data_IF_556910769600
#
_entry.id   IF_556910769600
#
_cell.length_a   1.000
_cell.length_b   1.000
_cell.length_c   1.000
_cell.angle_alpha   90.00
_cell.angle_beta   90.00
_cell.angle_gamma   90.00
#
_symmetry.space_group_name_H-M   'P 1'
#
loop_
_entity.id
_entity.type
_entity.pdbx_description
1 polymer ?
#
# COMPACT_ATOMS: atom_id res chain seq x y z
N UNK A 1 -11.00 -12.17 6.12
CA UNK A 1 -11.63 -11.49 4.60
C UNK A 1 -10.42 -11.22 3.89
N UNK A 2 -9.84 -11.43 2.72
CA UNK A 2 -9.23 -10.85 2.10
C UNK A 2 -9.20 -9.45 1.38
N UNK A 3 -8.03 -7.91 1.51
CA UNK A 3 -8.62 -6.78 1.75
C UNK A 3 -8.61 -6.54 0.63
N UNK A 4 -7.76 -7.10 -0.53
CA UNK A 4 -7.86 -7.49 -1.97
C UNK A 4 -9.60 -7.53 -2.70
N UNK A 5 -10.03 -8.87 -1.75
CA UNK A 5 -11.46 -9.10 -2.58
C UNK A 5 -12.79 -7.96 -1.44
N UNK A 6 -12.32 -7.44 -0.34
CA UNK A 6 -13.33 -6.01 0.19
C UNK A 6 -13.15 -4.89 -0.92
N UNK A 7 -11.95 -4.21 -1.24
CA UNK A 7 -11.77 -3.64 -1.73
C UNK A 7 -12.39 -3.73 -3.52
N UNK A 8 -12.50 -4.83 -4.25
CA UNK A 8 -13.06 -5.05 -5.43
C UNK A 8 -14.41 -4.81 -5.21
N UNK A 9 -14.62 -5.96 -4.22
CA UNK A 9 -16.33 -5.53 -3.79
C UNK A 9 -17.18 -4.19 -3.56
N UNK A 10 -16.38 -3.16 -2.89
CA UNK A 10 -16.90 -2.28 -2.81
C UNK A 10 -16.91 -1.06 -3.98
N UNK A 11 -15.26 -1.71 -4.83
CA UNK A 11 -15.34 -0.68 -6.00
C UNK A 11 -16.11 -1.22 -7.06
N UNK A 12 -16.45 -2.43 -7.16
CA UNK A 12 -17.69 -2.63 -8.19
C UNK A 12 -19.31 -1.91 -7.13
N UNK A 13 -19.58 -1.66 -6.32
CA UNK A 13 -20.49 -1.53 -6.01
C UNK A 13 -20.72 -0.02 -6.26
N UNK A 14 -19.57 0.56 -5.94
CA UNK A 14 -19.11 1.94 -6.57
C UNK A 14 -19.35 2.33 -7.95
N UNK A 15 -19.52 1.17 -8.66
CA UNK A 15 -19.92 1.32 -10.52
C UNK A 15 -19.06 0.99 -10.81
N UNK A 16 -17.46 0.88 -10.47
CA UNK A 16 -16.28 0.71 -11.12
C UNK A 16 -16.53 -0.43 -12.11
N UNK A 17 -15.91 -0.26 -13.23
CA UNK A 17 -15.95 -1.81 -14.38
C UNK A 17 -14.51 -2.27 -14.09
N UNK A 18 -14.59 -3.60 -14.15
CA UNK A 18 -13.85 -4.86 -14.48
C UNK A 18 -12.60 -4.23 -14.35
N UNK A 19 -12.20 -3.23 -15.74
CA UNK A 19 -10.62 -3.52 -15.70
C UNK A 19 -10.25 -2.05 -15.10
N UNK A 20 -11.10 -0.93 -14.67
CA UNK A 20 -10.72 0.07 -14.21
C UNK A 20 -10.22 -0.39 -12.73
N UNK A 21 -11.27 -1.31 -12.02
CA UNK A 21 -10.97 -2.23 -10.56
C UNK A 21 -9.61 -2.49 -10.64
N UNK A 22 -9.44 -3.25 -11.77
CA UNK A 22 -7.86 -4.00 -11.94
C UNK A 22 -6.54 -3.14 -12.25
N UNK A 23 -7.01 -2.60 -12.79
CA UNK A 23 -5.80 -1.42 -13.01
C UNK A 23 -5.14 -0.63 -11.80
N UNK A 24 -6.44 -0.25 -10.90
CA UNK A 24 -6.47 0.74 -9.42
C UNK A 24 -5.91 -0.41 -8.13
N UNK A 25 -6.28 -1.03 -8.25
CA UNK A 25 -6.38 -2.14 -7.01
C UNK A 25 -5.03 -2.12 -6.72
N UNK A 26 -3.97 -2.68 -7.55
CA UNK A 26 -2.73 -2.71 -7.07
C UNK A 26 -2.09 -1.19 -6.58
N UNK A 27 -2.09 -0.48 -7.02
CA UNK A 27 -1.81 1.20 -6.53
C UNK A 27 -2.50 1.66 -5.22
N UNK A 28 -3.88 1.30 -4.79
CA UNK A 28 -4.49 0.89 -3.68
C UNK A 28 -3.35 0.41 -2.26
N UNK A 29 -3.62 -0.75 -2.50
CA UNK A 29 -2.85 -1.64 -2.07
C UNK A 29 -1.61 -0.93 -1.25
N UNK A 30 -0.80 -0.85 -2.34
CA UNK A 30 0.62 -0.14 -2.06
C UNK A 30 0.33 1.18 -1.57
N UNK A 31 -0.54 1.66 -1.29
CA UNK A 31 -0.63 3.04 -0.46
C UNK A 31 -1.34 2.57 0.92
N UNK A 32 -2.29 1.49 0.89
CA UNK A 32 -2.45 0.43 2.80
C UNK A 32 -0.65 0.60 3.06
N UNK A 33 -0.29 -0.81 1.85
CA UNK A 33 1.02 -1.20 2.48
C UNK A 33 1.88 0.12 3.07
N UNK A 34 1.98 1.46 2.60
CA UNK A 34 2.85 2.55 2.96
C UNK A 34 2.57 3.01 4.19
N UNK A 35 1.22 3.37 4.30
CA UNK A 35 0.16 3.39 5.99
C UNK A 35 0.70 2.35 7.19
N UNK A 36 1.07 1.31 6.46
CA UNK A 36 1.26 0.23 7.25
C UNK A 36 2.27 0.26 8.01
N UNK A 37 3.37 0.42 6.90
CA UNK A 37 4.80 0.69 7.39
C UNK A 37 4.77 2.18 8.22
N UNK A 38 4.00 2.96 8.19
CA UNK A 38 3.98 4.60 8.63
C UNK A 38 3.78 3.98 10.47
N UNK A 39 2.56 3.19 10.20
CA UNK A 39 2.11 2.88 12.09
C UNK A 39 3.00 2.22 12.22
N UNK A 40 3.83 1.24 11.85
CA UNK A 40 4.77 0.15 12.33
C UNK A 40 6.03 1.20 12.96
N UNK A 41 6.40 2.40 11.96
CA UNK A 41 7.64 2.38 12.30
C UNK A 41 7.02 3.72 13.62
N UNK A 42 5.36 4.00 14.10
CA UNK A 42 4.94 4.95 15.28
C UNK A 42 5.56 6.38 14.98
N UNK A 43 5.96 6.82 14.24
CA UNK A 43 6.08 8.12 13.79
C UNK A 43 5.42 8.92 12.04
N UNK A 44 5.29 10.20 12.08
CA UNK A 44 5.03 10.35 10.74
C UNK A 44 6.32 10.33 9.94
N UNK A 45 6.58 9.82 8.82
CA UNK A 45 7.60 10.24 7.85
C UNK A 45 7.81 11.02 7.15
N UNK A 46 9.24 11.46 7.45
CA UNK A 46 9.21 13.09 5.94
C UNK A 46 9.42 12.46 4.77
N UNK A 47 9.36 13.54 3.93
CA UNK A 47 9.22 13.65 2.43
C UNK A 47 10.35 12.67 1.94
N UNK A 48 11.41 12.27 1.83
CA UNK A 48 12.62 11.63 1.84
C UNK A 48 11.85 9.86 1.91
N UNK A 49 11.79 9.92 3.02
CA UNK A 49 11.15 8.30 3.62
C UNK A 49 10.23 7.81 3.15
N UNK A 50 8.83 8.71 2.45
CA UNK A 50 7.65 8.48 2.30
C UNK A 50 8.29 7.78 0.47
N UNK A 51 9.04 8.90 -0.13
CA UNK A 51 9.71 8.36 -1.53
C UNK A 51 10.34 6.99 -1.22
N UNK A 52 10.68 6.55 -0.68
CA UNK A 52 12.01 5.41 0.00
C UNK A 52 11.06 4.38 -0.10
N UNK A 53 9.73 4.59 0.86
CA UNK A 53 8.84 3.38 1.23
C UNK A 53 8.41 3.15 -0.23
N UNK A 54 8.14 3.95 -0.91
CA UNK A 54 7.31 4.14 -2.46
C UNK A 54 7.64 3.46 -3.48
N UNK A 55 9.09 3.47 -3.55
CA UNK A 55 10.02 2.82 -4.11
C UNK A 55 10.19 1.36 -3.99
N UNK A 56 10.28 0.91 -2.66
CA UNK A 56 10.38 -0.27 -1.87
C UNK A 56 9.44 -1.44 -2.18
N UNK A 57 8.17 -0.65 -1.96
CA UNK A 57 6.77 -0.77 -2.43
C UNK A 57 6.85 -1.70 -3.94
N UNK A 58 7.30 -0.47 -4.82
CA UNK A 58 7.33 -0.94 -6.08
C UNK A 58 8.25 -1.56 -6.81
N UNK A 59 8.88 -1.79 -5.65
CA UNK A 59 9.92 -3.44 -6.11
C UNK A 59 9.62 -4.66 -5.64
N UNK A 60 8.43 -4.46 -4.86
CA UNK A 60 8.29 -5.89 -4.48
C UNK A 60 8.82 -6.47 -3.24
N UNK A 61 8.98 -4.94 -2.11
CA UNK A 61 9.87 -5.91 -0.79
C UNK A 61 8.11 -5.68 0.10
N UNK A 62 7.84 -6.29 0.83
CA UNK A 62 7.40 -6.30 2.05
C UNK A 62 7.19 -4.77 3.29
N UNK A 63 6.17 -4.92 3.82
CA UNK A 63 6.08 -3.84 5.28
C UNK A 63 7.24 -4.58 6.13
N UNK A 64 7.50 -5.33 6.54
CA UNK A 64 8.40 -6.08 7.64
C UNK A 64 9.78 -5.88 6.82
N UNK A 65 10.61 -6.18 5.79
CA UNK A 65 11.12 -5.43 5.30
C UNK A 65 12.01 -4.34 5.10
N UNK A 66 10.69 -3.59 4.66
CA UNK A 66 10.86 -1.91 5.03
C UNK A 66 11.14 -1.16 6.06
N UNK A 67 10.51 -2.24 7.33
CA UNK A 67 10.38 -1.46 8.50
C UNK A 67 11.89 -1.73 9.36
N UNK A 68 12.18 -2.98 9.16
CA UNK A 68 13.47 -3.35 9.47
C UNK A 68 14.36 -3.05 9.03
N UNK A 69 14.99 -2.21 7.57
CA UNK A 69 15.46 -1.49 7.00
C UNK A 69 15.54 0.29 7.04
N UNK A 70 14.38 0.71 7.73
CA UNK A 70 14.43 2.15 8.18
C UNK A 70 14.32 2.15 9.92
N UNK A 71 14.22 1.05 11.17
CA UNK A 71 14.84 1.08 12.03
C UNK A 71 16.37 0.57 12.43
N UNK A 72 17.42 0.69 11.23
CA UNK A 72 18.35 0.28 10.95
C UNK A 72 19.05 1.78 11.40
#
# INVERSE_FOLDING_TARGET
MDTEAILSAALREAGYGPDAIGSALPRILRILEAEDVRIEIGRPLSRKEREYVRLQLELGLGVSEIVAAMKK
#
